data_IF_614989030178
#
_entry.id   IF_614989030178
#
_cell.length_a   1.000
_cell.length_b   1.000
_cell.length_c   1.000
_cell.angle_alpha   90.00
_cell.angle_beta   90.00
_cell.angle_gamma   90.00
#
_symmetry.space_group_name_H-M   'P 1'
#
loop_
_entity.id
_entity.type
_entity.pdbx_description
1 polymer ?
#
# COMPACT_ATOMS: atom_id res chain seq x y z
N UNK A 1 6.95 7.66 11.15
CA UNK A 1 5.44 8.23 10.50
C UNK A 1 6.16 9.65 9.49
N UNK A 2 7.31 10.51 10.37
CA UNK A 2 7.30 11.89 9.87
C UNK A 2 8.01 11.71 8.60
N UNK A 3 9.36 10.60 8.44
CA UNK A 3 10.12 10.35 7.49
C UNK A 3 9.31 9.61 6.37
N UNK A 4 8.68 8.43 6.74
CA UNK A 4 7.88 8.14 5.18
C UNK A 4 6.75 9.28 4.79
N UNK A 5 5.95 9.88 5.43
CA UNK A 5 5.35 11.19 4.94
C UNK A 5 6.09 12.17 3.97
N UNK A 6 7.68 12.45 4.31
CA UNK A 6 8.20 13.50 3.98
C UNK A 6 8.99 12.97 2.44
N UNK A 7 9.30 11.22 2.66
CA UNK A 7 9.79 10.81 1.21
C UNK A 7 8.65 10.56 0.24
N UNK A 8 7.27 10.00 0.46
CA UNK A 8 6.37 10.37 -0.13
C UNK A 8 6.22 11.15 -0.66
N UNK A 9 5.72 12.38 -0.01
CA UNK A 9 5.33 14.03 -0.38
C UNK A 9 6.84 14.14 -1.66
N UNK A 10 7.91 13.94 -1.16
CA UNK A 10 8.82 13.98 -2.46
C UNK A 10 8.78 13.03 -4.09
N UNK A 11 8.29 12.17 -3.44
CA UNK A 11 7.77 10.88 -4.69
C UNK A 11 7.31 11.54 -5.24
N UNK A 12 5.80 12.27 -5.03
CA UNK A 12 4.93 13.08 -5.60
C UNK A 12 5.42 14.47 -6.61
N UNK A 13 5.74 15.22 -5.69
CA UNK A 13 6.35 16.32 -6.07
C UNK A 13 7.29 15.97 -7.56
N UNK A 14 8.41 15.53 -7.51
CA UNK A 14 9.27 14.74 -8.23
C UNK A 14 8.90 13.92 -9.44
N UNK A 15 7.57 13.53 -9.07
CA UNK A 15 7.01 12.51 -10.33
C UNK A 15 7.79 11.09 -9.90
N UNK A 16 8.64 11.07 -9.03
CA UNK A 16 9.51 9.22 -8.83
C UNK A 16 8.54 7.85 -8.87
N UNK A 17 8.86 7.19 -9.14
CA UNK A 17 8.12 5.78 -9.50
C UNK A 17 7.59 4.97 -7.79
N UNK A 18 6.38 4.96 -7.42
CA UNK A 18 5.79 4.57 -6.66
C UNK A 18 6.64 3.39 -5.22
N UNK A 19 7.62 2.56 -6.26
CA UNK A 19 8.42 1.64 -5.50
C UNK A 19 9.06 1.79 -4.76
N UNK A 20 10.24 3.25 -4.87
CA UNK A 20 11.33 3.72 -4.29
C UNK A 20 11.33 3.76 -2.79
N UNK A 21 10.29 4.55 -1.87
CA UNK A 21 10.44 4.70 -0.92
C UNK A 21 10.16 3.60 -0.07
N UNK A 22 9.51 2.60 0.02
CA UNK A 22 9.04 1.15 0.48
C UNK A 22 10.14 0.23 0.26
N UNK A 23 10.78 0.16 -1.08
CA UNK A 23 11.72 -0.50 -0.88
C UNK A 23 13.14 0.16 -0.45
N UNK A 24 13.13 1.34 -0.27
CA UNK A 24 14.02 1.78 0.60
C UNK A 24 14.07 1.54 1.49
N UNK A 25 12.76 1.61 2.54
CA UNK A 25 12.56 1.21 3.76
C UNK A 25 12.89 -0.27 4.48
N UNK A 26 12.44 -0.86 3.30
CA UNK A 26 12.60 -2.72 3.32
C UNK A 26 14.57 -2.70 3.53
N UNK A 27 15.27 -2.38 2.38
CA UNK A 27 16.64 -2.27 2.10
C UNK A 27 17.46 -1.64 3.85
N UNK A 28 16.89 -0.80 4.08
CA UNK A 28 17.05 -0.29 5.75
C UNK A 28 16.91 -1.49 7.09
N UNK A 29 16.38 -2.11 6.56
CA UNK A 29 15.98 -3.08 7.22
C UNK A 29 14.85 -2.86 8.16
N UNK A 30 13.92 -1.98 7.55
CA UNK A 30 12.52 -1.94 8.50
C UNK A 30 11.60 -3.32 8.07
N UNK A 31 10.94 -3.74 9.07
CA UNK A 31 10.24 -4.71 8.96
C UNK A 31 8.92 -4.49 8.37
N UNK A 32 8.47 -5.82 7.49
CA UNK A 32 7.51 -5.65 6.13
C UNK A 32 5.86 -5.08 7.31
N UNK A 33 5.75 -5.55 7.91
CA UNK A 33 4.94 -5.29 8.98
C UNK A 33 4.64 -4.13 9.83
N UNK A 34 5.75 -3.81 9.84
CA UNK A 34 5.76 -2.08 10.73
C UNK A 34 5.37 -1.48 9.77
N UNK A 35 6.27 -1.53 7.98
CA UNK A 35 5.92 -0.61 6.93
C UNK A 35 4.64 -0.76 6.64
N UNK A 36 3.44 -1.65 6.57
CA UNK A 36 2.29 -2.01 6.26
C UNK A 36 1.35 -0.91 7.33
N UNK A 37 1.56 -0.96 8.51
CA UNK A 37 1.13 -0.04 9.81
C UNK A 37 1.46 1.54 9.37
N UNK A 38 2.37 1.83 9.02
CA UNK A 38 2.93 3.35 9.13
C UNK A 38 2.02 3.59 7.16
N UNK A 39 2.05 2.42 6.45
CA UNK A 39 1.66 3.11 5.41
C UNK A 39 -0.40 3.26 5.94
N UNK A 40 -0.27 2.19 6.54
CA UNK A 40 -1.85 2.15 6.63
C UNK A 40 -2.77 3.53 7.60
N UNK A 41 -1.79 3.70 8.93
CA UNK A 41 -2.03 5.15 9.30
C UNK A 41 -1.53 6.53 8.22
N UNK A 42 -0.78 6.04 7.49
CA UNK A 42 -1.09 7.48 6.24
C UNK A 42 -1.96 7.19 5.60
N UNK A 43 -2.46 6.62 4.96
CA UNK A 43 -3.43 6.34 3.94
C UNK A 43 -5.29 7.28 5.04
N UNK A 44 -5.09 6.06 6.41
CA UNK A 44 -6.45 6.80 7.17
C UNK A 44 -6.58 7.99 7.69
N UNK A 45 -5.00 8.80 7.43
CA UNK A 45 -4.75 10.20 8.04
C UNK A 45 -5.38 11.37 6.79
N UNK A 46 -6.15 10.59 5.97
CA UNK A 46 -6.49 11.60 4.74
C UNK A 46 -6.00 12.89 4.07
N UNK A 47 -4.61 12.48 4.26
CA UNK A 47 -3.99 13.78 4.49
C UNK A 47 -4.20 14.67 2.57
N UNK A 48 -4.89 15.87 3.32
CA UNK A 48 -5.20 17.04 2.43
C UNK A 48 -4.21 17.60 1.13
N UNK A 49 -2.95 16.66 1.27
CA UNK A 49 -1.57 17.11 0.35
C UNK A 49 -1.55 16.34 -0.66
N UNK A 50 -2.33 14.82 -0.32
CA UNK A 50 -2.39 14.20 -1.75
C UNK A 50 -3.37 14.47 -3.14
N UNK A 51 -4.66 15.30 -2.58
CA UNK A 51 -5.13 15.85 -3.24
C UNK A 51 -4.54 16.84 -3.96
N UNK A 52 -3.91 18.26 -2.82
CA UNK A 52 -3.24 18.99 -3.39
C UNK A 52 -2.31 18.91 -4.50
N UNK A 53 -1.88 17.93 -4.66
CA UNK A 53 -0.59 17.34 -5.45
C UNK A 53 -1.17 16.58 -7.12
N UNK A 54 -2.38 16.27 -7.28
CA UNK A 54 -3.20 16.03 -7.80
C UNK A 54 -3.62 14.42 -7.66
N UNK A 55 -2.82 14.08 -7.14
CA UNK A 55 -2.64 12.25 -6.93
C UNK A 55 -3.71 11.49 -5.56
N UNK A 56 -5.29 12.02 -5.32
CA UNK A 56 -5.66 11.86 -4.28
C UNK A 56 -5.82 9.94 -4.14
N UNK A 57 -5.04 9.47 -5.09
CA UNK A 57 -4.67 7.89 -4.86
C UNK A 57 -3.43 7.04 -4.81
N UNK A 58 -2.46 7.95 -4.20
CA UNK A 58 -1.02 8.12 -4.39
C UNK A 58 -1.28 6.63 -3.11
N UNK A 59 -1.29 6.98 -2.17
CA UNK A 59 -1.15 6.20 -0.97
C UNK A 59 -1.82 4.62 -0.80
N UNK A 60 -2.69 4.79 -1.66
CA UNK A 60 -3.25 3.23 -2.16
C UNK A 60 -2.75 2.39 -2.92
N UNK A 61 -2.07 3.62 -4.03
CA UNK A 61 -1.16 2.50 -5.19
C UNK A 61 -0.25 2.41 -4.49
N UNK A 62 0.81 3.41 -3.86
CA UNK A 62 1.93 2.90 -2.88
C UNK A 62 1.32 0.92 -2.11
N UNK A 63 0.21 1.67 -1.75
CA UNK A 63 0.18 -0.16 -0.54
C UNK A 63 -0.30 -0.88 -1.30
N UNK A 64 -0.78 -0.52 -2.67
CA UNK A 64 -1.13 -2.13 -3.51
C UNK A 64 0.47 -2.61 -4.43
N UNK A 65 1.13 -1.41 -4.00
CA UNK A 65 2.62 -2.14 -5.10
C UNK A 65 3.52 -2.85 -4.07
N UNK A 66 3.27 -2.17 -2.89
CA UNK A 66 3.66 -2.99 -1.46
C UNK A 66 3.56 -4.36 -1.35
N UNK A 67 2.32 -4.40 -1.24
CA UNK A 67 1.53 -5.86 -0.25
C UNK A 67 1.63 -6.98 -1.69
N UNK A 68 1.69 -6.47 -3.19
CA UNK A 68 1.81 -7.15 -4.46
C UNK A 68 3.27 -7.74 -4.51
N UNK A 69 4.36 -6.79 -3.75
CA UNK A 69 5.63 -6.96 -3.77
C UNK A 69 5.93 -7.74 -2.56
N UNK A 70 5.55 -7.92 -1.63
CA UNK A 70 5.77 -8.97 -0.23
C UNK A 70 4.95 -10.32 -1.26
N UNK A 71 4.09 -10.65 -1.66
CA UNK A 71 3.45 -11.68 -2.56
C UNK A 71 4.20 -12.52 -3.43
N UNK A 72 4.90 -11.90 -3.85
CA UNK A 72 6.36 -11.57 -4.98
C UNK A 72 7.29 -12.76 -4.60
N UNK A 73 7.53 -12.02 -2.93
CA UNK A 73 8.65 -12.10 -2.42
C UNK A 73 8.64 -12.60 -0.80
N UNK A 74 8.22 -13.72 -0.74
CA UNK A 74 7.53 -14.52 0.71
C UNK A 74 8.91 -14.25 1.52
N UNK A 75 10.53 -14.51 0.75
CA UNK A 75 11.59 -14.25 1.77
C UNK A 75 11.48 -13.28 2.42
N UNK A 76 11.07 -11.94 2.29
CA UNK A 76 11.02 -11.23 2.80
C UNK A 76 10.60 -11.04 4.20
N UNK A 77 9.20 -12.05 4.82
CA UNK A 77 8.64 -11.95 5.41
C UNK A 77 9.25 -13.46 6.43
N UNK A 78 9.89 -12.79 7.68
CA UNK A 78 10.23 -14.45 8.37
C UNK A 78 8.70 -15.21 8.87
N UNK A 79 9.50 -16.67 7.96
CA UNK A 79 8.47 -17.50 8.59
C UNK A 79 7.71 -17.49 9.49
N UNK A 80 7.56 -17.29 10.31
CA UNK A 80 6.87 -17.06 11.83
C UNK A 80 6.37 -15.87 11.81
N UNK A 81 6.25 -14.79 11.37
CA UNK A 81 5.06 -13.97 11.18
C UNK A 81 4.46 -13.74 9.55
N UNK A 82 5.00 -14.82 8.75
CA UNK A 82 4.41 -14.98 7.46
C UNK A 82 3.02 -14.99 8.03
N UNK A 83 2.23 -16.11 8.41
CA UNK A 83 0.87 -15.92 8.71
C UNK A 83 0.16 -15.00 8.78
N UNK A 84 0.69 -14.32 10.33
CA UNK A 84 0.25 -13.33 10.79
C UNK A 84 0.31 -12.15 10.07
N UNK A 85 1.17 -11.68 9.24
CA UNK A 85 1.32 -9.98 8.30
C UNK A 85 0.63 -10.94 6.79
N UNK A 86 -0.15 -12.08 6.11
CA UNK A 86 -0.66 -12.08 4.90
C UNK A 86 -2.32 -12.02 5.69
N UNK A 87 -2.76 -12.52 6.88
CA UNK A 87 -3.94 -12.32 7.49
C UNK A 87 -4.22 -10.70 7.97
N UNK A 88 -2.95 -9.92 7.99
CA UNK A 88 -3.52 -8.15 8.34
C UNK A 88 -3.10 -8.12 6.89
N UNK A 89 -2.81 -8.29 5.62
CA UNK A 89 -2.73 -7.79 4.35
C UNK A 89 -4.26 -8.05 4.06
N UNK A 90 -4.62 -9.24 4.36
CA UNK A 90 -6.04 -9.56 3.92
C UNK A 90 -7.42 -8.71 4.36
N UNK A 91 -6.68 -8.74 5.64
CA UNK A 91 -8.37 -7.36 7.13
C UNK A 91 -7.82 -6.07 6.01
N UNK A 92 -6.25 -6.03 5.81
CA UNK A 92 -6.24 -4.36 5.28
C UNK A 92 -7.10 -4.04 3.74
N UNK A 93 -6.41 -5.18 2.73
CA UNK A 93 -7.07 -5.00 1.37
C UNK A 93 -8.77 -5.05 1.40
N UNK A 94 -9.21 -6.44 2.04
CA UNK A 94 -10.85 -5.97 2.21
C UNK A 94 -10.89 -4.75 2.55
N UNK A 95 -10.69 -4.15 4.02
CA UNK A 95 -11.16 -2.91 4.16
C UNK A 95 -10.80 -1.55 3.32
N UNK A 96 -9.64 -1.95 2.27
CA UNK A 96 -9.98 -0.59 1.22
C UNK A 96 -11.04 -1.14 -0.06
N UNK A 97 -11.37 -2.28 -0.27
CA UNK A 97 -12.07 -2.68 -1.57
C UNK A 97 -13.47 -2.69 -1.13
N UNK A 98 -14.00 -2.22 0.28
CA UNK A 98 -14.83 -1.80 0.71
C UNK A 98 -15.12 -0.24 0.66
N UNK A 99 -13.92 0.36 1.13
CA UNK A 99 -13.95 1.78 0.69
C UNK A 99 -14.07 2.17 -0.54
N UNK A 100 -13.29 1.65 -1.21
CA UNK A 100 -13.09 1.62 -3.12
C UNK A 100 -14.44 1.96 -3.78
N UNK A 101 -15.56 0.72 -3.09
CA UNK A 101 -16.85 0.41 -3.48
C UNK A 101 -17.60 1.91 -3.34
N UNK A 102 -17.64 1.93 -1.72
CA UNK A 102 -18.26 3.36 -1.56
C UNK A 102 -18.42 4.76 -2.23
N UNK A 103 -16.87 4.48 -2.57
CA UNK A 103 -16.48 5.93 -3.84
C UNK A 103 -17.11 5.71 -5.12
N UNK A 104 -16.99 6.48 -5.92
CA UNK A 104 -17.38 6.66 -7.56
C UNK A 104 -17.24 5.50 -8.19
N UNK A 105 -18.15 4.09 -8.55
CA UNK A 105 -17.37 3.58 -9.75
C UNK A 105 -17.50 3.43 -10.95
N UNK A 106 -17.36 4.97 -10.97
CA UNK A 106 -17.65 5.75 -12.09
C UNK A 106 -15.74 6.01 -12.56
N UNK A 107 -14.95 6.59 -11.32
CA UNK A 107 -13.84 6.69 -11.81
C UNK A 107 -12.77 5.63 -12.16
N UNK A 108 -12.13 5.67 -13.42
CA UNK A 108 -11.29 5.08 -14.02
C UNK A 108 -10.44 4.57 -13.33
N UNK A 109 -9.56 5.27 -12.36
CA UNK A 109 -8.39 5.29 -11.05
C UNK A 109 -8.75 3.97 -10.06
N UNK A 110 -9.90 4.05 -9.50
CA UNK A 110 -10.54 3.47 -8.72
C UNK A 110 -11.20 1.92 -9.04
N UNK A 111 -11.53 2.04 -10.32
CA UNK A 111 -11.63 0.99 -11.04
C UNK A 111 -10.71 0.10 -11.32
N UNK A 112 -9.32 0.30 -11.90
CA UNK A 112 -8.09 0.08 -11.44
C UNK A 112 -7.38 -0.39 -10.58
N UNK A 113 -7.42 0.26 -9.47
CA UNK A 113 -6.87 -0.03 -8.25
C UNK A 113 -7.80 -1.28 -7.52
N UNK A 114 -9.44 -0.96 -8.00
CA UNK A 114 -10.40 -2.08 -6.99
C UNK A 114 -9.30 -3.53 -7.90
N UNK A 115 -9.39 -3.42 -9.18
CA UNK A 115 -9.31 -4.79 -9.80
C UNK A 115 -7.62 -4.77 -9.51
N UNK A 116 -6.78 -4.11 -8.90
CA UNK A 116 -5.10 -4.53 -8.68
C UNK A 116 -5.35 -5.08 -7.38
N UNK A 117 -6.31 -4.85 -6.24
CA UNK A 117 -6.22 -5.48 -4.94
C UNK A 117 -6.66 -6.19 -4.81
N UNK A 118 -7.90 -6.68 -5.65
CA UNK A 118 -8.51 -8.37 -5.95
C UNK A 118 -7.77 -9.11 -6.36
N UNK A 119 -7.22 -8.97 -7.00
CA UNK A 119 -6.39 -10.27 -7.68
C UNK A 119 -4.94 -9.85 -6.59
N UNK A 120 -4.08 -8.85 -6.42
CA UNK A 120 -3.62 -9.35 -4.74
C UNK A 120 -4.15 -10.08 -3.57
N UNK A 121 -5.21 -9.96 -3.90
CA UNK A 121 -6.16 -10.71 -2.42
C UNK A 121 -6.17 -12.24 -2.95
N UNK A 122 -6.06 -12.63 -4.06
CA UNK A 122 -6.56 -13.87 -4.70
C UNK A 122 -5.20 -14.63 -4.53
N UNK A 123 -3.92 -13.57 -4.67
CA UNK A 123 -2.67 -14.09 -4.40
C UNK A 123 -2.07 -14.21 -2.97
N UNK A 124 -2.68 -13.50 -1.87
CA UNK A 124 -2.69 -13.80 -0.42
C UNK A 124 -3.08 -14.85 0.16
N UNK A 125 -4.70 -15.14 -0.10
CA UNK A 125 -4.89 -16.48 0.04
C UNK A 125 -4.58 -17.49 -0.65
N UNK A 126 -3.44 -17.78 -1.83
CA UNK A 126 -3.25 -19.32 -1.86
C UNK A 126 -1.97 -19.34 -1.12
N UNK A 127 -1.05 -18.39 -0.37
CA UNK A 127 0.34 -18.12 0.38
C UNK A 127 -0.01 -18.69 1.42
#
# INVERSE_FOLDING_TARGET
AIILRYLEQKSCELNFDTHWVYRLLLDVGVPPGRLLELYDKLYKSKDVVWQNQHKPHHVLTVLQAFIDHLTRNPGLIPPSDRKRLVMSCMDIVTGYLVELQATSSTDPGVRSLTASFKATLAKLERM
#
